data_IF_951629979147
#
_entry.id   IF_951629979147
#
_cell.length_a   1.000
_cell.length_b   1.000
_cell.length_c   1.000
_cell.angle_alpha   90.00
_cell.angle_beta   90.00
_cell.angle_gamma   90.00
#
_symmetry.space_group_name_H-M   'P 1'
#
loop_
_entity.id
_entity.type
_entity.pdbx_description
1 polymer ?
#
# COMPACT_ATOMS: atom_id res chain seq x y z
N UNK A 1 16.58 -6.60 10.08
CA UNK A 1 15.77 -6.13 9.99
C UNK A 1 15.01 -6.63 9.79
N UNK A 2 13.67 -6.72 10.70
CA UNK A 2 12.71 -8.19 10.49
C UNK A 2 12.11 -8.52 9.23
N UNK A 3 11.69 -9.49 8.67
CA UNK A 3 11.43 -9.82 7.69
C UNK A 3 10.01 -9.75 7.57
N UNK A 4 9.53 -9.24 6.42
CA UNK A 4 7.76 -9.10 6.14
C UNK A 4 7.37 -10.37 5.99
N UNK A 5 6.63 -10.81 6.22
CA UNK A 5 5.39 -11.81 6.14
C UNK A 5 3.71 -11.24 5.98
N UNK A 6 3.85 -11.45 4.58
CA UNK A 6 2.48 -10.95 4.65
C UNK A 6 1.06 -11.57 4.80
N UNK A 7 0.17 -11.74 5.81
CA UNK A 7 -0.72 -12.51 6.03
C UNK A 7 -1.28 -13.11 4.21
N UNK A 8 -2.23 -11.71 4.03
CA UNK A 8 -2.86 -11.60 3.10
C UNK A 8 -2.57 -12.60 1.67
N UNK A 9 -1.18 -12.13 1.16
CA UNK A 9 -0.37 -12.46 0.10
C UNK A 9 -0.29 -13.65 0.07
N UNK A 10 -0.08 -14.22 1.35
CA UNK A 10 -0.06 -15.43 1.79
C UNK A 10 -0.87 -17.01 1.69
N UNK A 11 -1.93 -15.95 2.07
CA UNK A 11 -2.95 -16.89 1.75
C UNK A 11 -4.13 -16.26 0.13
N UNK A 12 -3.39 -15.61 -0.60
CA UNK A 12 -4.39 -15.30 -2.21
C UNK A 12 -5.23 -14.32 -1.74
N UNK A 13 -5.33 -13.39 -0.84
CA UNK A 13 -6.72 -12.77 -0.65
C UNK A 13 -6.19 -11.36 -1.05
N UNK A 14 -7.04 -10.47 -1.25
CA UNK A 14 -7.15 -8.62 -2.00
C UNK A 14 -8.55 -8.77 -1.46
N UNK A 15 -8.84 -7.44 -1.60
CA UNK A 15 -9.72 -6.42 -0.72
C UNK A 15 -10.76 -5.75 -2.09
N UNK A 16 -11.59 -5.58 -2.06
CA UNK A 16 -12.39 -5.24 -3.90
C UNK A 16 -13.39 -3.97 -2.65
N UNK A 17 -12.90 -2.87 -2.69
CA UNK A 17 -13.73 -2.13 -1.64
C UNK A 17 -15.27 -2.13 -2.66
N UNK A 18 -16.46 -1.15 -2.56
CA UNK A 18 -17.40 -0.79 -3.03
C UNK A 18 -17.54 -0.06 -3.74
N UNK A 19 -16.56 0.75 -4.07
CA UNK A 19 -15.87 2.01 -5.57
C UNK A 19 -15.02 1.35 -6.07
N UNK A 20 -14.85 -0.15 -6.68
CA UNK A 20 -14.24 -1.33 -7.08
C UNK A 20 -12.96 -0.57 -6.85
N UNK A 21 -12.30 -0.37 -6.08
CA UNK A 21 -11.04 -0.44 -6.04
C UNK A 21 -10.24 -1.41 -5.22
N UNK A 22 -9.27 -2.24 -6.04
CA UNK A 22 -8.48 -3.32 -5.45
C UNK A 22 -7.34 -3.12 -4.77
N UNK A 23 -7.69 -3.74 -3.49
CA UNK A 23 -6.40 -3.60 -2.76
C UNK A 23 -5.81 -4.59 -2.14
N UNK A 24 -4.41 -4.32 -1.90
CA UNK A 24 -3.74 -6.05 -1.34
C UNK A 24 -4.11 -6.29 0.31
N UNK A 25 -4.32 -5.58 0.68
CA UNK A 25 -4.41 -5.64 2.15
C UNK A 25 -5.58 -4.62 2.82
N UNK A 26 -6.70 -4.85 3.47
CA UNK A 26 -7.16 -3.94 4.47
C UNK A 26 -6.88 -2.75 4.88
N UNK A 27 -5.61 -3.20 5.26
CA UNK A 27 -4.88 -2.10 6.43
C UNK A 27 -4.55 -0.58 5.30
N UNK A 28 -4.49 -1.17 4.23
CA UNK A 28 -4.11 -0.41 2.39
C UNK A 28 -5.72 0.83 2.61
N UNK A 29 -6.27 0.23 2.37
CA UNK A 29 -7.68 0.70 1.89
C UNK A 29 -8.34 1.68 3.25
N UNK A 30 -7.99 0.87 4.50
CA UNK A 30 -8.92 2.11 5.81
C UNK A 30 -7.62 3.29 5.81
N UNK A 31 -6.00 3.03 5.91
CA UNK A 31 -5.37 4.11 5.54
C UNK A 31 -5.74 5.41 4.85
N UNK A 32 -5.85 4.67 3.77
CA UNK A 32 -5.82 5.37 2.62
C UNK A 32 -7.69 5.97 2.72
N UNK A 33 -8.41 5.86 3.08
CA UNK A 33 -9.91 6.15 3.59
C UNK A 33 -9.44 7.61 4.30
N UNK A 34 -8.78 6.88 5.49
CA UNK A 34 -8.64 8.12 6.68
C UNK A 34 -7.97 9.24 5.91
N UNK A 35 -6.90 9.03 5.09
CA UNK A 35 -6.23 10.06 4.40
C UNK A 35 -6.74 11.21 3.62
N UNK A 36 -7.38 10.70 3.49
CA UNK A 36 -8.03 11.09 1.96
C UNK A 36 -9.63 12.02 3.17
N UNK A 37 -9.84 11.95 3.60
CA UNK A 37 -10.90 12.42 4.66
C UNK A 37 -10.48 13.61 5.52
N UNK A 38 -9.10 13.44 5.89
CA UNK A 38 -8.93 14.25 6.96
C UNK A 38 -7.84 15.42 6.66
N UNK A 39 -6.78 14.89 5.74
CA UNK A 39 -5.81 15.25 4.80
C UNK A 39 -5.70 16.17 4.10
N UNK A 40 -6.49 15.68 3.17
CA UNK A 40 -6.56 15.31 2.05
C UNK A 40 -4.87 15.64 0.92
N UNK A 41 -5.22 15.51 -0.49
CA UNK A 41 -4.16 14.62 -1.14
C UNK A 41 -2.45 15.66 -0.75
N UNK A 42 -3.02 16.77 -1.55
CA UNK A 42 -1.93 18.08 -1.47
C UNK A 42 -1.05 17.92 -0.02
N UNK A 43 -1.69 17.60 1.04
CA UNK A 43 -1.07 17.57 2.37
C UNK A 43 -0.67 16.11 2.52
N UNK A 44 -1.42 15.25 2.04
CA UNK A 44 -0.64 13.50 2.17
C UNK A 44 1.13 13.69 1.54
N UNK A 45 1.01 13.88 -0.07
CA UNK A 45 2.13 14.46 -0.54
C UNK A 45 3.09 14.78 0.29
N UNK A 46 2.93 16.14 1.15
CA UNK A 46 3.62 17.37 1.48
C UNK A 46 4.13 16.60 3.11
N UNK A 47 3.26 15.73 4.14
CA UNK A 47 3.28 14.78 5.06
C UNK A 47 4.00 13.73 4.70
N UNK A 48 4.53 13.36 3.01
CA UNK A 48 5.22 11.91 2.90
C UNK A 48 6.34 12.63 2.32
N UNK A 49 6.73 13.55 2.65
CA UNK A 49 8.03 14.43 2.04
C UNK A 49 9.15 15.36 2.36
N UNK A 50 8.51 15.69 3.71
CA UNK A 50 9.31 16.35 4.54
C UNK A 50 10.41 15.71 4.91
N UNK A 51 11.32 16.25 6.11
CA UNK A 51 12.37 14.97 7.06
C UNK A 51 11.93 15.06 8.61
N UNK A 52 12.24 13.77 9.19
CA UNK A 52 12.35 14.09 10.15
C UNK A 52 11.21 13.21 11.52
N UNK A 53 10.02 12.78 10.92
CA UNK A 53 9.06 12.15 11.57
C UNK A 53 9.09 10.63 11.13
N UNK A 54 8.89 9.80 12.54
CA UNK A 54 9.54 8.40 12.42
C UNK A 54 8.14 7.36 11.32
N UNK A 55 6.99 8.49 11.06
CA UNK A 55 5.88 7.47 10.28
C UNK A 55 5.96 7.33 8.86
N UNK A 56 7.08 8.32 8.22
CA UNK A 56 7.17 9.20 6.78
C UNK A 56 7.56 8.76 5.49
N UNK A 57 8.66 8.32 5.97
CA UNK A 57 9.39 7.48 4.72
C UNK A 57 8.35 6.33 4.08
N UNK A 58 7.66 6.24 5.01
CA UNK A 58 6.83 4.38 4.62
C UNK A 58 5.76 4.61 4.38
N UNK A 59 5.04 5.29 3.48
CA UNK A 59 3.90 5.70 2.88
C UNK A 59 4.17 5.81 1.32
N UNK A 60 5.10 6.34 0.85
CA UNK A 60 5.40 6.48 -1.19
C UNK A 60 5.19 5.16 -1.50
N UNK A 61 4.85 4.16 -1.25
CA UNK A 61 4.48 2.63 -1.79
C UNK A 61 3.26 3.13 -1.87
N UNK A 62 2.36 3.37 -1.17
CA UNK A 62 0.46 3.44 -0.89
C UNK A 62 0.82 4.83 -1.60
N UNK A 63 1.49 5.90 -2.02
CA UNK A 63 0.92 6.85 -2.60
C UNK A 63 1.28 7.22 -3.77
N UNK A 64 2.20 6.30 -4.61
CA UNK A 64 2.55 5.39 -5.78
C UNK A 64 1.36 4.63 -6.35
N UNK A 65 1.32 4.17 -5.45
CA UNK A 65 -0.23 3.15 -6.04
C UNK A 65 -1.70 4.29 -5.60
N UNK A 66 -2.09 5.17 -5.00
CA UNK A 66 -2.96 5.97 -5.30
C UNK A 66 -2.81 6.91 -6.19
N UNK A 67 -1.55 7.20 -6.54
CA UNK A 67 -1.80 8.35 -8.20
C UNK A 67 -1.73 7.48 -9.07
N UNK A 68 -2.00 6.17 -9.34
CA UNK A 68 -2.25 5.39 -10.50
C UNK A 68 -3.56 4.55 -9.81
N UNK A 69 -4.16 4.82 -8.92
CA UNK A 69 -5.59 4.31 -8.23
C UNK A 69 -6.32 3.62 -9.69
N UNK A 70 -7.06 4.11 -10.20
CA UNK A 70 -7.71 4.38 -11.46
C UNK A 70 -7.42 2.58 -12.16
N UNK A 71 -5.78 2.21 -12.27
CA UNK A 71 -5.43 1.18 -13.13
C UNK A 71 -5.24 -0.24 -12.05
N UNK A 72 -6.45 0.16 -10.97
CA UNK A 72 -6.16 -0.89 -9.87
C UNK A 72 -7.43 -0.44 -9.78
N UNK A 73 -8.51 -0.59 -10.40
CA UNK A 73 -9.86 -0.21 -10.17
C UNK A 73 -10.61 -0.95 -11.12
N UNK A 74 -11.51 -2.29 -10.46
CA UNK A 74 -12.18 -3.23 -11.37
C UNK A 74 -13.73 -3.15 -12.13
N UNK A 75 -14.17 -1.61 -12.21
CA UNK A 75 -14.79 -1.07 -13.30
C UNK A 75 -14.38 -0.41 -14.23
N UNK A 76 -12.87 -0.46 -13.79
CA UNK A 76 -11.84 0.02 -14.81
C UNK A 76 -10.98 -0.42 -15.86
N UNK A 77 -10.42 -2.31 -15.35
CA UNK A 77 -9.58 -3.38 -15.78
C UNK A 77 -9.79 -4.18 -15.08
N UNK A 78 -10.21 -5.57 -15.90
CA UNK A 78 -10.00 -6.95 -15.36
C UNK A 78 -9.74 -7.24 -13.83
N UNK A 79 -10.07 -7.96 -13.46
CA UNK A 79 -9.43 -8.08 -11.87
C UNK A 79 -7.90 -8.99 -12.29
N UNK A 80 -8.09 -9.71 -13.00
CA UNK A 80 -6.56 -10.36 -13.16
C UNK A 80 -5.68 -9.51 -13.86
N UNK A 81 -5.99 -8.50 -14.41
CA UNK A 81 -5.07 -7.53 -14.93
C UNK A 81 -4.73 -7.08 -13.60
N UNK A 82 -4.96 -6.58 -13.03
CA UNK A 82 -4.97 -5.50 -11.87
C UNK A 82 -3.92 -6.39 -10.75
N UNK A 83 -4.39 -7.82 -10.50
CA UNK A 83 -3.17 -8.12 -9.81
C UNK A 83 -2.36 -9.21 -10.09
N UNK A 84 -2.07 -9.58 -11.46
CA UNK A 84 -1.01 -9.06 -12.37
C UNK A 84 -0.27 -8.10 -12.45
N UNK A 85 -0.57 -7.17 -12.43
CA UNK A 85 0.73 -6.05 -12.90
C UNK A 85 1.87 -5.82 -11.67
N UNK A 86 2.80 -5.13 -12.55
CA UNK A 86 3.75 -4.72 -11.63
C UNK A 86 3.73 -4.39 -10.45
N UNK A 87 2.86 -3.07 -10.13
CA UNK A 87 3.00 -3.05 -8.52
C UNK A 87 2.46 -4.11 -7.18
N UNK A 88 1.62 -5.00 -8.08
CA UNK A 88 0.92 -5.81 -7.10
C UNK A 88 1.99 -7.00 -6.83
N UNK A 89 3.11 -7.62 -8.16
CA UNK A 89 3.55 -8.48 -8.54
C UNK A 89 5.32 -8.38 -7.71
N UNK A 90 5.66 -7.29 -8.24
CA UNK A 90 6.87 -6.54 -7.71
C UNK A 90 7.09 -5.70 -7.16
N UNK A 91 6.95 -4.12 -6.96
CA UNK A 91 6.85 -3.25 -6.78
C UNK A 91 6.63 -2.95 -5.04
N UNK A 92 5.36 -3.70 -4.72
CA UNK A 92 5.13 -4.04 -3.06
C UNK A 92 6.22 -5.11 -2.64
N UNK A 93 6.18 -6.01 -3.11
CA UNK A 93 6.61 -7.22 -2.46
C UNK A 93 8.56 -6.59 -2.28
N UNK A 94 8.90 -5.81 -3.32
CA UNK A 94 10.50 -5.39 -3.61
C UNK A 94 10.58 -4.05 -2.54
N UNK A 95 9.41 -3.86 -1.93
CA UNK A 95 10.20 -2.48 -1.19
C UNK A 95 10.18 -2.69 0.49
N UNK A 96 9.85 -4.34 0.24
CA UNK A 96 10.29 -4.98 2.05
C UNK A 96 11.46 -5.27 1.99
N UNK A 97 12.06 -5.48 0.86
CA UNK A 97 13.55 -6.15 0.96
C UNK A 97 15.03 -4.39 1.53
N UNK A 98 14.08 -3.24 1.68
CA UNK A 98 14.41 -2.01 1.85
C UNK A 98 13.75 -1.41 2.91
N UNK A 99 14.62 -1.56 3.78
CA UNK A 99 13.91 -0.97 5.30
C UNK A 99 13.16 0.10 4.96
N UNK A 100 13.83 1.12 4.44
CA UNK A 100 13.35 3.12 4.46
C UNK A 100 12.44 2.89 3.18
N UNK A 101 11.85 1.95 2.33
CA UNK A 101 11.00 1.65 1.03
C UNK A 101 9.56 0.99 1.96
N UNK A 102 10.23 -0.04 3.43
CA UNK A 102 8.51 -0.82 3.46
C UNK A 102 7.53 0.02 4.36
N UNK A 103 6.41 -0.16 3.58
CA UNK A 103 5.33 0.38 4.17
C UNK A 103 5.25 0.40 5.85
N UNK A 104 5.01 1.40 6.75
CA UNK A 104 4.96 1.14 8.21
C UNK A 104 3.55 0.74 8.45
N UNK A 105 2.70 0.41 7.70
CA UNK A 105 1.47 -0.62 7.96
C UNK A 105 2.15 -1.82 7.64
N UNK A 106 2.76 -2.33 6.51
CA UNK A 106 3.59 -3.86 6.87
C UNK A 106 4.65 -4.09 7.82
N UNK A 107 5.06 -2.84 7.97
CA UNK A 107 5.89 -2.86 9.32
C UNK A 107 5.49 -3.65 10.24
N UNK A 108 4.60 -2.65 10.72
CA UNK A 108 3.62 -2.72 12.64
C UNK A 108 2.59 -3.87 12.59
N UNK A 109 2.18 -4.74 11.17
CA UNK A 109 1.57 -5.77 11.50
C UNK A 109 1.75 -6.94 10.50
N UNK A 110 3.06 -6.99 9.78
CA UNK A 110 3.34 -8.10 9.29
C UNK A 110 4.63 -8.54 9.38
N UNK A 111 5.67 -7.92 10.39
CA UNK A 111 6.71 -8.03 10.55
C UNK A 111 7.08 -8.84 11.41
N UNK A 112 7.78 -10.19 11.36
CA UNK A 112 8.05 -11.22 12.25
C UNK A 112 9.48 -11.05 12.91
N UNK A 113 9.52 -11.75 14.49
CA UNK A 113 10.75 -11.66 14.90
C UNK A 113 11.68 -12.93 14.59
N UNK A 114 12.81 -12.41 14.18
CA UNK A 114 13.76 -13.79 13.62
C UNK A 114 14.32 -14.20 14.81
#
# INVERSE_FOLDING_TARGET
MPAIECEWMLNKRIVVGVDGQVWPCCFFSNNVYERENTIGLDSWEISSTRPGRVGYYNMKIILEYYKNKDDYNIFKKPLEEIINSEWFTKTLPESWQIEKNTCVLCKRFCSVKS
#
